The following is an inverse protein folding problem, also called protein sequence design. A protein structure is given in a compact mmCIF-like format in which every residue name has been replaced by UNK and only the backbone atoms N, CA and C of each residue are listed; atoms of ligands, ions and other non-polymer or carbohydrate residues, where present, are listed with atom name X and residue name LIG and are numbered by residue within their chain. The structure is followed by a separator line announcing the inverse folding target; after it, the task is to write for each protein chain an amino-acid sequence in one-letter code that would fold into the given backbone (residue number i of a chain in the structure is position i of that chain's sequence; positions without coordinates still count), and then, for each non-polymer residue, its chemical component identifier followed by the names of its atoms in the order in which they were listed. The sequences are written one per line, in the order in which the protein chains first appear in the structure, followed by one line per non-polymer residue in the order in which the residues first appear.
data_IF_086315683238
#
_entry.id   IF_086315683238
#
_cell.length_a   1.000
_cell.length_b   1.000
_cell.length_c   1.000
_cell.angle_alpha   90.00
_cell.angle_beta   90.00
_cell.angle_gamma   90.00
#
_symmetry.space_group_name_H-M   'P 1'
#
loop_
_entity.id
_entity.type
_entity.pdbx_description
1 polymer ?
#
# COMPACT_ATOMS: atom_id res chain seq x y z
N UNK A 1 -14.61 -6.54 -15.81
CA UNK A 1 -14.66 -5.58 -15.24
C UNK A 1 -15.39 -5.80 -14.13
N UNK A 2 -14.48 -5.96 -12.72
CA UNK A 2 -15.65 -6.42 -11.13
C UNK A 2 -16.74 -5.24 -11.00
N UNK A 3 -17.54 -5.56 -10.01
CA UNK A 3 -18.51 -4.77 -9.80
C UNK A 3 -18.48 -4.02 -8.57
N UNK A 4 -18.15 -2.58 -8.18
CA UNK A 4 -17.88 -1.88 -7.39
C UNK A 4 -17.90 -2.55 -6.18
N UNK A 5 -18.98 -3.20 -5.14
CA UNK A 5 -19.65 -4.16 -4.02
C UNK A 5 -18.58 -5.09 -4.12
N UNK A 6 -17.71 -5.76 -5.51
CA UNK A 6 -17.13 -7.03 -4.96
C UNK A 6 -15.43 -6.18 -4.88
N UNK A 7 -15.21 -5.30 -5.23
CA UNK A 7 -13.82 -5.29 -4.65
C UNK A 7 -14.11 -4.64 -3.70
N UNK A 8 -14.67 -3.68 -3.64
CA UNK A 8 -14.96 -3.43 -2.05
C UNK A 8 -14.90 -4.21 -0.78
N UNK A 9 -15.68 -5.21 -1.03
CA UNK A 9 -15.52 -6.17 -0.35
C UNK A 9 -14.54 -7.14 -0.32
N UNK A 10 -13.76 -7.14 -1.43
CA UNK A 10 -12.29 -7.59 -1.75
C UNK A 10 -11.33 -6.75 -0.95
N UNK A 11 -10.88 -5.76 -1.24
CA UNK A 11 -10.19 -5.04 -0.52
C UNK A 11 -10.43 -4.72 1.07
N UNK A 12 -11.51 -4.97 1.37
CA UNK A 12 -11.76 -4.97 2.73
C UNK A 12 -11.14 -6.15 3.37
N UNK A 13 -11.35 -7.32 2.83
CA UNK A 13 -10.33 -8.59 3.17
C UNK A 13 -9.39 -8.85 3.20
N UNK A 14 -8.70 -8.46 1.81
CA UNK A 14 -7.12 -8.58 1.77
C UNK A 14 -6.81 -7.42 2.66
N UNK A 15 -6.78 -5.91 2.58
CA UNK A 15 -6.54 -4.84 2.87
C UNK A 15 -6.80 -5.22 5.42
N UNK A 16 -7.46 -5.83 5.35
CA UNK A 16 -7.90 -6.38 6.93
C UNK A 16 -6.88 -7.60 7.41
N UNK A 17 -6.61 -8.63 6.64
CA UNK A 17 -5.29 -9.26 6.42
C UNK A 17 -4.02 -8.96 6.63
N UNK A 18 -3.93 -8.01 5.53
CA UNK A 18 -2.49 -7.71 5.18
C UNK A 18 -1.92 -7.05 6.31
N UNK A 19 -3.37 -5.82 7.14
CA UNK A 19 -2.82 -5.07 8.57
C UNK A 19 -2.80 -5.96 9.47
N UNK A 20 -3.56 -7.09 10.14
CA UNK A 20 -2.91 -8.07 10.48
C UNK A 20 -1.76 -8.85 10.32
N UNK A 21 -1.45 -9.08 8.95
CA UNK A 21 0.03 -9.73 9.31
C UNK A 21 1.18 -8.30 9.26
N UNK A 22 1.25 -7.30 9.27
CA UNK A 22 1.70 -6.50 9.71
C UNK A 22 1.89 -6.17 10.87
N UNK A 23 1.13 -6.45 11.96
CA UNK A 23 0.95 -6.45 13.23
C UNK A 23 1.26 -7.44 14.14
N UNK A 24 0.59 -8.51 13.71
CA UNK A 24 0.34 -9.10 15.06
C UNK A 24 0.09 -10.89 14.63
N UNK A 25 0.32 -11.14 12.86
CA UNK A 25 0.58 -12.61 12.60
C UNK A 25 1.25 -12.56 11.88
N UNK A 26 2.20 -13.68 11.39
CA UNK A 26 2.67 -14.42 11.13
C UNK A 26 4.10 -13.78 10.11
N UNK A 27 4.22 -12.27 10.12
CA UNK A 27 5.08 -11.08 9.47
C UNK A 27 5.97 -11.99 8.60
N UNK A 28 4.97 -12.73 7.54
CA UNK A 28 5.69 -13.34 6.47
C UNK A 28 5.62 -12.05 4.88
N UNK A 29 5.83 -10.88 5.41
CA UNK A 29 6.34 -9.34 4.62
C UNK A 29 5.31 -9.47 3.64
N UNK A 30 3.70 -9.94 3.67
CA UNK A 30 2.94 -9.99 2.75
C UNK A 30 2.27 -8.59 2.43
N UNK A 31 2.70 -8.02 3.44
CA UNK A 31 1.93 -6.20 3.52
C UNK A 31 2.96 -5.28 3.11
N UNK A 32 4.20 -5.85 2.46
CA UNK A 32 4.93 -5.21 1.38
C UNK A 32 4.23 -4.58 -0.02
N UNK A 33 4.15 -3.39 -0.14
CA UNK A 33 3.30 -3.13 -1.23
C UNK A 33 3.68 -3.84 -2.62
N UNK A 34 4.57 -4.13 -3.04
CA UNK A 34 5.15 -5.26 -3.84
C UNK A 34 4.59 -6.38 -4.30
N UNK A 35 4.08 -7.46 -3.13
CA UNK A 35 3.89 -7.88 -2.61
C UNK A 35 2.05 -8.11 -2.93
N UNK A 36 1.54 -7.59 -1.68
CA UNK A 36 0.13 -7.30 -1.90
C UNK A 36 -0.33 -6.54 -2.88
N UNK A 37 0.07 -5.73 -3.61
CA UNK A 37 -0.24 -5.32 -4.47
C UNK A 37 -0.32 -6.00 -5.98
N UNK A 38 0.53 -6.78 -6.21
CA UNK A 38 0.53 -7.86 -7.26
C UNK A 38 -0.21 -9.27 -6.69
N UNK A 39 -0.42 -9.67 -5.55
CA UNK A 39 -1.36 -10.24 -4.90
C UNK A 39 -3.34 -9.97 -5.57
N UNK A 40 -3.41 -8.72 -4.96
CA UNK A 40 -4.39 -8.37 -4.83
C UNK A 40 -5.10 -8.00 -6.32
N UNK A 41 -3.62 -7.32 -7.30
CA UNK A 41 -3.57 -7.63 -9.06
C UNK A 41 -4.23 -8.99 -9.03
N UNK A 42 -3.48 -9.81 -9.01
CA UNK A 42 -3.90 -11.32 -9.62
C UNK A 42 -5.57 -11.77 -8.99
N UNK A 43 -5.73 -11.36 -7.95
CA UNK A 43 -6.86 -11.66 -7.44
C UNK A 43 -7.89 -10.62 -8.19
N UNK A 44 -7.83 -9.14 -8.84
CA UNK A 44 -8.95 -8.87 -9.74
C UNK A 44 -8.17 -8.81 -10.77
N UNK A 45 -7.68 -9.77 -11.77
CA UNK A 45 -7.59 -9.65 -13.26
C UNK A 45 -6.31 -9.10 -13.67
N UNK A 46 -5.44 -7.89 -13.02
CA UNK A 46 -4.63 -7.52 -13.43
C UNK A 46 -3.33 -7.55 -12.46
N UNK A 47 -2.53 -8.62 -12.86
CA UNK A 47 -1.22 -8.90 -11.74
C UNK A 47 -0.36 -8.20 -12.35
N UNK A 48 0.20 -7.74 -13.64
CA UNK A 48 1.04 -7.14 -14.30
C UNK A 48 0.66 -5.36 -13.60
N UNK A 49 -0.25 -5.00 -13.76
CA UNK A 49 -0.48 -3.26 -13.22
C UNK A 49 -0.47 -3.22 -11.91
N UNK A 50 -0.68 -4.56 -10.75
CA UNK A 50 -0.14 -4.48 -9.43
C UNK A 50 1.18 -4.46 -8.75
N UNK A 51 1.47 -5.29 -9.57
CA UNK A 51 2.76 -5.42 -9.35
C UNK A 51 3.96 -4.21 -10.26
N UNK A 52 3.44 -3.09 -10.69
CA UNK A 52 4.04 -2.11 -11.01
C UNK A 52 3.74 -0.69 -10.08
N UNK A 53 2.36 -0.73 -9.54
CA UNK A 53 1.95 -0.12 -8.76
C UNK A 53 2.75 -0.02 -7.69
N UNK A 54 2.90 -1.66 -6.86
CA UNK A 54 3.97 -2.39 -5.50
C UNK A 54 4.79 -1.28 -5.92
N UNK A 55 5.71 -1.86 -6.95
CA UNK A 55 7.23 -1.22 -7.35
C UNK A 55 7.42 0.46 -6.46
N UNK A 56 5.72 1.13 -7.42
CA UNK A 56 5.42 2.64 -6.96
C UNK A 56 6.00 2.73 -5.48
N UNK A 57 4.72 2.07 -5.18
CA UNK A 57 5.12 2.65 -3.00
C UNK A 57 6.08 2.12 -2.57
N UNK A 58 6.89 0.90 -3.07
CA UNK A 58 8.35 0.36 -2.43
C UNK A 58 9.03 1.26 -2.52
N UNK A 59 9.36 1.84 -3.92
CA UNK A 59 10.35 2.78 -3.68
C UNK A 59 10.14 4.04 -2.98
N UNK A 60 9.17 4.41 -3.00
CA UNK A 60 8.08 6.02 -2.52
C UNK A 60 8.77 5.97 -0.98
N UNK A 61 8.32 4.91 0.09
CA UNK A 61 8.74 4.38 1.41
C UNK A 61 9.74 3.81 1.62
N UNK A 62 10.58 3.51 0.75
CA UNK A 62 12.08 2.84 1.04
C UNK A 62 12.27 3.13 2.19
N UNK A 63 12.58 4.09 2.65
CA UNK A 63 13.21 4.71 3.98
C UNK A 63 12.02 4.77 4.87
N UNK A 64 10.95 4.50 5.41
CA UNK A 64 10.04 4.81 6.36
C UNK A 64 10.43 3.40 7.29
N UNK A 65 11.54 3.63 7.94
CA UNK A 65 11.49 2.90 9.50
C UNK A 65 10.98 3.44 10.68
N UNK A 66 9.86 2.60 11.46
CA UNK A 66 9.92 3.14 12.95
C UNK A 66 10.72 2.83 13.29
N UNK A 67 10.65 3.96 14.11
CA UNK A 67 11.44 4.47 15.35
C UNK A 67 10.84 5.16 16.78
N UNK A 68 11.35 4.50 17.62
CA UNK A 68 10.26 4.05 19.12
C UNK A 68 8.82 4.59 19.17
N UNK A 69 8.42 5.42 20.04
CA UNK A 69 6.72 4.88 19.78
C UNK A 69 6.18 6.10 18.55
N UNK A 70 7.05 6.01 17.81
CA UNK A 70 5.82 6.45 16.27
C UNK A 70 5.91 5.98 15.30
N UNK A 71 4.18 5.72 14.77
CA UNK A 71 3.79 4.98 14.01
C UNK A 71 4.36 5.44 12.67
N UNK A 72 4.94 4.92 11.44
CA UNK A 72 5.39 5.42 10.59
C UNK A 72 4.21 5.23 9.31
N UNK A 73 4.47 6.18 8.18
CA UNK A 73 3.72 5.89 7.13
C UNK A 73 3.81 4.65 6.42
N UNK A 74 2.65 3.91 6.27
CA UNK A 74 3.06 2.83 5.30
C UNK A 74 2.04 2.55 3.99
N UNK A 75 3.00 2.28 3.41
CA UNK A 75 1.77 2.79 1.60
C UNK A 75 0.96 1.28 1.28
N UNK A 76 0.68 0.77 2.37
CA UNK A 76 -0.10 -0.69 2.12
C UNK A 76 -1.71 0.10 1.59
N UNK A 77 -2.31 0.55 2.27
CA UNK A 77 -3.65 1.39 1.39
C UNK A 77 -3.70 2.05 0.33
N UNK A 78 -2.56 3.07 -0.09
CA UNK A 78 -2.50 3.33 -0.92
C UNK A 78 -2.24 2.39 -1.93
N UNK A 79 -1.93 1.57 -2.15
CA UNK A 79 -1.43 0.09 -3.02
C UNK A 79 -2.22 -0.56 -3.67
N UNK A 80 -2.85 -0.97 -2.12
CA UNK A 80 -3.90 -1.73 -2.64
C UNK A 80 -5.45 -0.68 -3.22
N UNK A 81 -5.25 0.23 -2.76
CA UNK A 81 -6.52 1.13 -3.74
C UNK A 81 -6.22 1.63 -4.89
N UNK A 82 -5.24 1.48 -5.19
CA UNK A 82 -4.55 2.06 -6.50
C UNK A 82 -5.13 0.87 -7.34
N UNK A 83 -4.57 -0.36 -6.91
CA UNK A 83 -5.06 -1.74 -7.85
C UNK A 83 -6.79 -1.78 -7.96
N UNK A 84 -7.38 -1.32 -7.24
CA UNK A 84 -8.96 -1.48 -6.86
C UNK A 84 -9.32 -0.07 -7.72
N UNK A 85 -8.73 0.81 -7.63
CA UNK A 85 -9.56 1.93 -9.08
C UNK A 85 -8.82 1.53 -10.68
N UNK A 86 -7.97 0.66 -10.13
CA UNK A 86 -7.49 -0.04 -12.11
C UNK A 86 -8.82 -0.59 -12.02
N UNK A 87 -8.63 -1.70 -11.13
CA UNK A 87 -9.85 -3.10 -11.70
C UNK A 87 -11.05 -2.16 -11.54
N UNK A 88 -11.42 -1.63 -10.94
CA UNK A 88 -13.03 -0.54 -11.10
C UNK A 88 -13.02 -0.32 -12.86
N UNK A 89 -12.18 -0.21 -13.47
CA UNK A 89 -11.67 0.88 -14.83
C UNK A 89 -12.43 2.13 -14.63
N UNK A 90 -12.71 2.96 -13.41
CA UNK A 90 -12.86 4.66 -13.17
C UNK A 90 -12.14 5.05 -14.36
N UNK A 91 -10.68 4.49 -14.23
CA UNK A 91 -9.51 5.32 -15.19
C UNK A 91 -9.87 4.85 -16.80
N UNK A 92 -11.01 4.38 -17.31
CA UNK A 92 -10.70 3.81 -18.69
C UNK A 92 -9.38 3.15 -18.97
N UNK A 93 -9.38 3.20 -20.44
CA UNK A 93 -8.27 2.17 -21.31
C UNK A 93 -7.54 3.02 -22.01
N UNK A 94 -6.59 3.45 -20.87
CA UNK A 94 -5.52 4.39 -21.39
C UNK A 94 -3.83 4.04 -21.14
N UNK A 95 -4.47 2.48 -21.65
CA UNK A 95 -2.80 2.08 -21.53
C UNK A 95 -2.26 2.02 -20.42
N UNK A 96 -0.83 2.16 -20.41
CA UNK A 96 -0.13 2.35 -18.71
C UNK A 96 -0.17 3.69 -18.06
N UNK A 97 -0.53 4.99 -18.49
CA UNK A 97 -1.03 6.07 -18.24
C UNK A 97 -1.93 6.05 -16.87
N UNK A 98 -3.53 4.97 -16.71
CA UNK A 98 -3.65 4.75 -15.55
C UNK A 98 -2.86 4.33 -14.49
N UNK A 99 -1.64 3.80 -14.43
CA UNK A 99 -0.95 3.32 -12.94
C UNK A 99 -0.42 4.26 -12.54
N UNK A 100 0.74 5.34 -12.93
CA UNK A 100 0.98 6.86 -11.84
C UNK A 100 -0.51 7.42 -11.73
N UNK A 101 -1.18 7.85 -12.08
CA UNK A 101 -2.65 8.45 -12.08
C UNK A 101 -3.48 7.62 -10.95
N UNK A 102 -3.48 6.40 -10.81
CA UNK A 102 -4.03 5.10 -9.60
C UNK A 102 -3.19 5.61 -8.49
N UNK A 103 -1.92 5.19 -8.98
CA UNK A 103 -1.07 5.91 -7.56
C UNK A 103 -1.01 7.19 -7.21
N UNK A 104 -0.92 7.94 -7.60
CA UNK A 104 -1.38 10.08 -7.22
C UNK A 104 -2.62 9.83 -6.78
N UNK A 105 -3.87 9.30 -7.02
CA UNK A 105 -4.94 9.50 -6.80
C UNK A 105 -5.30 8.70 -5.01
N UNK A 106 -4.56 7.63 -5.21
CA UNK A 106 -4.50 6.74 -3.78
C UNK A 106 -3.57 7.13 -3.31
N UNK A 107 -2.70 7.91 -3.17
CA UNK A 107 -1.55 8.10 -2.35
C UNK A 107 -2.40 9.07 -0.52
N UNK A 108 -3.46 10.03 -1.25
CA UNK A 108 -3.92 10.63 0.38
C UNK A 108 -4.51 9.55 0.88
N UNK A 109 -4.63 8.23 0.79
CA UNK A 109 -4.99 7.08 1.60
C UNK A 109 -4.06 6.41 2.65
N UNK A 110 -2.86 6.99 2.35
CA UNK A 110 -1.96 6.66 3.78
C UNK A 110 -2.41 7.46 4.63
N UNK A 111 -2.82 8.51 5.19
CA UNK A 111 -3.31 9.10 6.34
C UNK A 111 -4.55 8.16 6.67
N UNK A 112 -5.29 8.04 6.29
CA UNK A 112 -6.44 6.57 7.01
C UNK A 112 -5.39 5.45 7.10
N UNK A 113 -4.91 5.17 6.89
CA UNK A 113 -3.98 3.50 6.94
C UNK A 113 -3.45 4.27 8.00
N UNK A 114 -2.54 5.59 8.46
CA UNK A 114 -1.69 5.40 9.27
C UNK A 114 -3.03 6.06 11.01
N UNK A 115 -3.59 6.71 10.49
CA UNK A 115 -4.79 6.68 11.38
C UNK A 115 -5.58 5.48 11.81
N UNK A 116 -5.82 4.63 11.16
CA UNK A 116 -6.53 3.47 11.65
C UNK A 116 -5.39 2.32 12.35
N UNK A 117 -4.04 2.71 12.17
CA UNK A 117 -3.01 1.97 12.73
C UNK A 117 -2.70 2.47 14.16
N UNK A 118 -2.97 3.85 14.65
CA UNK A 118 -2.76 4.59 15.51
C UNK A 118 -4.21 4.04 16.76
N UNK A 119 -5.30 4.30 15.95
CA UNK A 119 -6.51 4.28 16.58
C UNK A 119 -6.73 2.86 17.27
N UNK A 120 -6.35 1.77 16.13
CA UNK A 120 -6.36 0.44 16.64
C UNK A 120 -5.60 0.03 17.78
N UNK A 121 -3.68 0.27 17.80
CA UNK A 121 -3.23 0.20 18.92
C UNK A 121 -3.48 1.06 20.36
N UNK A 122 -4.25 1.79 20.37
CA UNK A 122 -4.29 2.85 21.62
C UNK A 122 -5.94 1.68 21.84
N UNK A 123 -6.86 1.74 21.26
CA UNK A 123 -7.91 0.62 21.67
C UNK A 123 -7.63 -0.66 21.86
N UNK A 124 -6.23 -1.11 21.87
CA UNK A 124 -6.20 -2.37 22.47
C UNK A 124 -5.12 -2.42 23.25
N UNK A 125 -4.91 -1.42 23.84
CA UNK A 125 -3.90 -1.18 24.83
C UNK A 125 -4.31 -1.95 26.47
N UNK A 126 -5.59 -1.65 26.64
CA UNK A 126 -5.70 -2.25 27.61
C UNK A 126 -5.74 -3.96 27.72
N UNK A 127 -5.85 -4.16 26.90
CA UNK A 127 -5.93 -5.67 26.11
C UNK A 127 -5.18 -6.01 26.43
N UNK A 128 -3.76 -5.72 25.78
CA UNK A 128 -2.32 -6.30 26.29
C UNK A 128 -2.15 -6.14 27.78
N UNK A 129 -2.51 -5.27 28.09
CA UNK A 129 -2.23 -5.14 29.63
C UNK A 129 -3.00 -6.22 30.30
N UNK A 130 -4.31 -6.59 30.53
CA UNK A 130 -4.92 -7.39 30.84
C UNK A 130 -4.85 -8.76 30.88
N UNK A 131 -4.18 -9.04 29.49
CA UNK A 131 -3.52 -10.42 28.97
C UNK A 131 -2.50 -10.80 30.05
N UNK A 132 -1.17 -9.72 29.89
CA UNK A 132 -0.29 -10.09 30.86
C UNK A 132 -0.42 -10.24 32.26
N UNK A 133 -1.53 -9.55 32.57
CA UNK A 133 -2.21 -9.86 34.05
C UNK A 133 -2.86 -11.19 34.02
N UNK A 134 -3.22 -11.67 33.09
CA UNK A 134 -4.13 -13.21 33.23
C UNK A 134 -2.75 -14.04 33.05
N UNK A 135 -1.91 -13.71 32.54
CA UNK A 135 -1.13 -15.02 32.62
C UNK A 135 -0.22 -15.05 33.93
N UNK A 136 -0.34 -13.98 34.59
CA UNK A 136 0.35 -13.77 35.91
C UNK A 136 -0.18 -14.40 37.00
N UNK A 137 -1.53 -14.32 36.50
CA UNK A 137 -2.41 -15.25 37.36
C UNK A 137 -2.63 -16.54 37.36
N UNK A 138 -2.14 -16.99 36.29
CA UNK A 138 -2.19 -18.51 35.92
C UNK A 138 -3.43 -18.98 35.32
N UNK A 139 -3.91 -17.49 34.57
CA UNK A 139 -5.16 -17.87 34.01
C UNK A 139 -4.69 -18.09 32.22
N UNK A 140 -3.87 -18.90 31.57
CA UNK A 140 -3.53 -18.48 30.12
C UNK A 140 -4.21 -18.75 29.19
N UNK A 141 -5.52 -19.53 29.47
CA UNK A 141 -6.87 -19.97 28.56
C UNK A 141 -7.40 -18.07 28.65
N UNK A 142 -7.65 -17.72 29.57
CA UNK A 142 -8.36 -16.29 29.61
C UNK A 142 -7.35 -15.60 28.79
N UNK A 143 -6.24 -15.13 28.87
CA UNK A 143 -5.14 -14.45 28.00
C UNK A 143 -5.17 -14.47 26.69
N UNK A 144 -5.36 -16.02 26.28
CA UNK A 144 -5.79 -16.76 24.87
C UNK A 144 -6.96 -15.77 24.69
N UNK A 145 -8.11 -16.05 24.66
CA UNK A 145 -9.16 -14.93 24.22
C UNK A 145 -8.96 -13.89 24.23
N UNK A 146 -8.44 -13.08 24.68
CA UNK A 146 -8.09 -11.60 24.95
C UNK A 146 -7.27 -10.92 23.74
N UNK A 147 -6.25 -12.01 23.82
CA UNK A 147 -5.54 -11.96 22.48
C UNK A 147 -6.47 -12.22 21.06
N UNK A 148 -6.95 -13.07 21.01
CA UNK A 148 -7.87 -13.82 19.76
C UNK A 148 -8.92 -12.58 19.51
N UNK A 149 -9.13 -12.27 20.43
CA UNK A 149 -10.00 -10.93 20.63
C UNK A 149 -9.81 -9.50 19.64
N UNK A 150 -8.32 -9.15 20.13
CA UNK A 150 -7.65 -8.37 19.99
C UNK A 150 -7.21 -8.42 18.25
N UNK A 151 -6.70 -9.49 18.15
CA UNK A 151 -6.73 -9.67 16.55
C UNK A 151 -7.59 -9.61 15.86
N UNK A 152 -8.73 -10.07 15.76
CA UNK A 152 -10.27 -10.03 15.17
C UNK A 152 -10.74 -8.75 14.93
N UNK A 153 -10.16 -7.89 16.31
CA UNK A 153 -10.83 -6.19 16.20
C UNK A 153 -9.76 -5.54 15.17
N UNK A 154 -8.38 -5.75 15.10
CA UNK A 154 -7.69 -5.60 14.41
C UNK A 154 -8.10 -5.42 12.75
N UNK A 155 -8.48 -6.98 12.45
CA UNK A 155 -8.71 -7.30 11.06
C UNK A 155 -9.97 -6.83 10.87
N UNK A 156 -11.27 -6.54 11.67
CA UNK A 156 -12.10 -5.30 11.79
C UNK A 156 -12.24 -4.01 11.08
N UNK A 157 -11.29 -3.33 11.93
CA UNK A 157 -10.38 -2.13 12.00
C UNK A 157 -10.07 -1.62 10.84
N UNK A 158 -9.13 -2.51 10.32
CA UNK A 158 -8.45 -2.10 9.23
C UNK A 158 -9.34 -2.36 7.94
N UNK A 159 -9.92 -3.46 8.10
CA UNK A 159 -11.13 -3.99 6.87
C UNK A 159 -11.77 -2.63 6.89
N UNK A 160 -12.90 -1.99 7.46
CA UNK A 160 -13.76 -0.94 7.71
C UNK A 160 -12.87 0.12 7.16
N UNK A 161 -11.78 0.68 7.87
CA UNK A 161 -10.75 1.83 7.24
C UNK A 161 -10.45 1.82 5.98
N UNK A 162 -10.36 0.87 5.14
CA UNK A 162 -9.72 0.48 3.72
C UNK A 162 -11.04 0.27 2.92
N UNK A 163 -12.09 -0.20 3.21
CA UNK A 163 -13.60 0.33 2.48
C UNK A 163 -13.97 1.63 2.63
N UNK A 164 -14.09 2.18 3.87
CA UNK A 164 -14.54 3.71 3.95
C UNK A 164 -13.56 4.77 3.03
N UNK A 165 -12.39 4.17 2.77
CA UNK A 165 -11.20 5.26 2.09
C UNK A 165 -11.58 4.73 0.65
N UNK A 166 -12.19 3.39 0.30
CA UNK A 166 -12.18 3.39 -1.24
C UNK A 166 -12.97 3.74 -1.56
N UNK A 167 -14.16 3.66 -0.68
CA UNK A 167 -15.52 3.86 -1.29
C UNK A 167 -15.43 5.82 -1.51
N UNK A 168 -14.51 6.52 -0.99
CA UNK A 168 -14.27 7.68 -0.89
C UNK A 168 -13.37 8.08 -2.06
N UNK A 169 -12.34 7.33 -2.46
CA UNK A 169 -11.60 7.44 -3.20
C UNK A 169 -12.15 7.16 -4.68
N UNK A 170 -13.12 6.12 -4.48
CA UNK A 170 -13.93 6.18 -6.33
C UNK A 170 -14.67 7.00 -6.46
N UNK A 171 -15.66 7.32 -5.51
CA UNK A 171 -16.75 8.65 -5.60
C UNK A 171 -15.31 10.04 -5.95
N UNK A 172 -14.69 10.47 -5.22
CA UNK A 172 -13.87 11.71 -5.35
C UNK A 172 -13.31 11.39 -7.24
N UNK A 173 -12.88 10.47 -7.20
CA UNK A 173 -11.90 10.09 -8.68
C UNK A 173 -12.97 9.82 -9.72
N UNK A 174 -13.90 9.35 -9.56
CA UNK A 174 -15.10 9.52 -10.80
C UNK A 174 -15.52 10.35 -10.97
N UNK A 175 -15.80 11.88 -9.98
CA UNK A 175 -16.21 13.01 -10.10
C UNK A 175 -15.11 13.46 -10.84
N UNK A 176 -13.90 14.05 -10.62
CA UNK A 176 -13.43 14.69 -10.84
C UNK A 176 -12.52 14.44 -12.05
N UNK A 177 -12.41 13.09 -12.83
CA UNK A 177 -12.17 12.44 -14.04
C UNK A 177 -13.41 13.15 -14.90
N UNK A 178 -15.01 12.99 -14.55
CA UNK A 178 -15.87 13.62 -15.30
C UNK A 178 -15.67 15.19 -15.20
N UNK A 179 -15.16 15.95 -14.53
CA UNK A 179 -15.27 16.91 -14.62
C UNK A 179 -14.54 17.89 -15.33
N UNK A 180 -13.15 17.29 -15.64
CA UNK A 180 -11.83 17.98 -15.99
C UNK A 180 -11.47 16.90 -16.91
N UNK A 181 -11.84 17.36 -18.10
CA UNK A 181 -11.63 16.56 -19.55
C UNK A 181 -9.81 17.21 -19.58
N UNK A 182 -9.18 15.44 -19.97
CA UNK A 182 -7.81 14.68 -19.68
C UNK A 182 -7.13 14.88 -18.35
N UNK A 183 -7.73 14.87 -17.27
CA UNK A 183 -7.25 14.99 -16.17
C UNK A 183 -6.30 13.36 -15.73
N UNK A 184 -6.70 12.62 -16.47
CA UNK A 184 -5.75 11.31 -16.21
C UNK A 184 -4.75 11.67 -16.76
N UNK A 185 -4.77 12.50 -17.66
CA UNK A 185 -2.88 12.96 -18.71
C UNK A 185 -2.63 13.55 -17.56
N UNK A 186 -3.04 15.00 -16.93
CA UNK A 186 -2.40 15.54 -15.61
C UNK A 186 -2.04 14.56 -14.56
N UNK A 187 -2.95 13.88 -14.13
CA UNK A 187 -2.53 12.86 -13.00
C UNK A 187 -1.35 11.97 -13.28
N UNK A 188 -1.45 11.05 -14.48
CA UNK A 188 -0.13 10.46 -15.01
C UNK A 188 1.18 11.09 -15.02
N UNK A 189 1.19 12.22 -15.53
CA UNK A 189 2.19 13.12 -15.51
C UNK A 189 2.56 13.68 -14.18
N UNK A 190 2.11 13.56 -12.74
CA UNK A 190 2.22 14.10 -12.05
C UNK A 190 2.71 12.73 -10.89
N UNK A 191 1.96 11.78 -11.31
CA UNK A 191 2.23 10.64 -10.55
C UNK A 191 3.91 9.62 -10.69
N UNK A 192 3.78 10.63 -12.15
CA UNK A 192 5.57 9.62 -12.19
C UNK A 192 6.47 10.76 -11.23
N UNK A 193 6.01 11.66 -10.62
CA UNK A 193 7.27 13.05 -9.94
C UNK A 193 7.31 12.25 -8.64
N UNK A 194 6.68 11.13 -7.83
CA UNK A 194 7.10 10.06 -6.60
C UNK A 194 7.89 9.20 -7.22
N UNK A 195 7.70 8.89 -8.40
CA UNK A 195 8.55 7.64 -9.07
C UNK A 195 9.86 8.04 -8.53
N UNK A 196 10.00 8.97 -9.05
CA UNK A 196 11.51 9.65 -9.59
C UNK A 196 12.09 10.00 -7.82
N UNK A 197 10.76 10.76 -6.93
CA UNK A 197 11.66 10.93 -5.34
C UNK A 197 12.05 9.78 -4.95
N UNK A 198 11.16 8.40 -4.97
CA UNK A 198 11.83 7.60 -4.34
C UNK A 198 13.28 6.97 -4.74
N UNK A 199 12.78 6.72 -6.15
CA UNK A 199 14.55 6.53 -6.41
C UNK A 199 15.54 7.88 -6.17
N UNK A 200 15.29 9.07 -6.35
CA UNK A 200 16.31 10.08 -5.33
C UNK A 200 16.80 9.66 -3.96
N UNK A 201 15.78 9.14 -3.41
CA UNK A 201 15.57 9.08 -2.08
C UNK A 201 16.58 7.85 -2.28
N UNK A 202 16.46 6.78 -2.86
CA UNK A 202 16.99 5.82 -2.47
C UNK A 202 19.00 5.89 -3.12
N UNK A 203 19.01 6.64 -4.03
CA UNK A 203 20.30 7.06 -4.70
C UNK A 203 20.82 7.91 -4.35
N UNK A 204 20.62 8.87 -3.36
CA UNK A 204 20.99 9.82 -2.75
C UNK A 204 22.20 9.89 -1.72
N UNK A 205 22.11 7.96 -1.27
CA UNK A 205 22.84 7.94 -0.11
C UNK A 205 23.88 6.98 -0.60
N UNK A 206 23.71 6.44 -1.70
CA UNK A 206 24.64 5.34 -2.85
C UNK A 206 25.57 6.36 -3.59
N UNK A 207 25.43 7.60 -4.24
CA UNK A 207 25.98 8.07 -4.98
C UNK A 207 26.79 9.36 -4.13
N UNK A 208 27.24 8.75 -3.09
CA UNK A 208 28.30 9.78 -2.40
C UNK A 208 29.68 9.11 -2.76
N UNK A 209 30.63 9.64 -2.50
CA UNK A 209 32.07 9.11 -3.08
C UNK A 209 32.10 8.82 -4.85
N UNK A 210 32.70 7.91 -4.66
CA UNK A 210 32.21 6.72 -6.36
C UNK A 210 31.04 6.20 -6.47
N UNK A 211 29.99 6.08 -5.77
CA UNK A 211 29.09 5.60 -6.06
C UNK A 211 28.54 6.06 -7.30
N UNK A 212 28.74 7.16 -7.82
CA UNK A 212 27.69 7.82 -8.88
C UNK A 212 28.43 6.96 -10.20
N UNK A 213 29.74 6.71 -10.11
CA UNK A 213 29.89 5.55 -11.20
C UNK A 213 29.63 4.13 -11.42
N UNK A 214 28.95 3.38 -10.49
CA UNK A 214 28.06 2.26 -10.30
C UNK A 214 26.97 2.85 -10.94
N UNK A 215 26.22 4.01 -10.16
CA UNK A 215 25.01 4.07 -11.07
C UNK A 215 24.95 4.65 -12.06
N UNK A 216 25.68 5.25 -12.55
CA UNK A 216 25.80 5.60 -14.10
C UNK A 216 26.60 4.27 -15.58
N UNK A 217 26.64 4.12 -14.81
CA UNK A 217 27.27 2.29 -15.87
C UNK A 217 26.12 1.38 -15.12
N UNK A 218 25.04 1.39 -14.39
CA UNK A 218 23.97 0.54 -14.41
C UNK A 218 22.97 1.28 -15.27
N UNK A 219 22.98 2.23 -15.50
CA UNK A 219 21.89 3.22 -16.33
C UNK A 219 21.82 2.54 -17.67
N UNK A 220 23.67 3.15 -17.96
CA UNK A 220 23.96 2.82 -19.25
C UNK A 220 23.80 1.25 -20.17
N UNK A 221 24.08 0.04 -18.84
CA UNK A 221 24.13 -1.36 -19.15
C UNK A 221 22.10 -1.26 -19.17
N UNK A 222 21.36 -1.01 -18.38
CA UNK A 222 20.14 -1.18 -18.09
C UNK A 222 19.52 -0.44 -19.64
N UNK A 223 20.13 0.85 -20.13
CA UNK A 223 19.69 1.60 -21.22
C UNK A 223 20.41 0.50 -22.96
N UNK A 224 21.21 -0.05 -23.17
CA UNK A 224 21.79 -0.85 -23.59
C UNK A 224 20.80 -2.67 -24.06
N UNK A 225 20.47 -3.01 -22.55
CA UNK A 225 19.92 -4.03 -23.15
C UNK A 225 17.77 -3.71 -23.26
N UNK A 226 17.87 -2.38 -22.95
CA UNK A 226 16.32 -1.37 -23.25
C UNK A 226 16.17 -1.36 -24.49
N UNK A 227 17.63 -1.17 -25.30
CA UNK A 227 17.32 -0.64 -26.84
C UNK A 227 17.55 -2.21 -27.63
N UNK A 228 17.89 -3.54 -27.11
CA UNK A 228 18.20 -4.62 -27.53
C UNK A 228 19.31 -4.59 -28.01
N UNK A 229 20.18 -3.77 -28.18
CA UNK A 229 21.78 -3.81 -28.26
C UNK A 229 22.63 -5.26 -27.86
N UNK A 230 21.99 -5.30 -26.58
CA UNK A 230 22.42 -6.71 -25.83
C UNK A 230 21.67 -7.72 -25.67
N UNK A 231 20.48 -8.22 -26.30
CA UNK A 231 19.81 -9.17 -26.44
C UNK A 231 20.25 -10.10 -27.80
#
# INVERSE_FOLDING_TARGET
MSSLPVLLFSTALVGGLLGVERTAFGQFSLSRPLVASFLFGALTGRPAEGAMVGIIFELLYIRSIPAGSYVPYHPLYPALLSVMLLASGVLGDHGWMRIPAAALLALPAILPDRLAEIIWRRSNERAIIRSVALCRMGKPGQARTVHMVGISRAFLFHAISITLSGGILYFLSSRVLAAVPGALGYFSVLGIAPFFVGLAGVSANRLRGFGWIGFVLGLLAGALVGSGVLA
#
